data_IF_944978111859
#
_entry.id   IF_944978111859
#
_cell.length_a   1.000
_cell.length_b   1.000
_cell.length_c   1.000
_cell.angle_alpha   90.00
_cell.angle_beta   90.00
_cell.angle_gamma   90.00
#
_symmetry.space_group_name_H-M   'P 1'
#
loop_
_entity.id
_entity.type
_entity.pdbx_description
1 polymer ?
#
# COMPACT_ATOMS: atom_id res chain seq x y z
N UNK A 1 13.91 -5.74 7.32
CA UNK A 1 14.04 -5.72 5.29
C UNK A 1 12.56 -6.52 5.07
N UNK A 2 12.20 -5.86 4.80
CA UNK A 2 10.15 -6.31 4.63
C UNK A 2 10.18 -7.05 3.19
N UNK A 3 10.96 -7.15 2.73
CA UNK A 3 10.89 -8.11 0.83
C UNK A 3 10.95 -9.58 1.50
N UNK A 4 11.16 -9.86 2.29
CA UNK A 4 10.71 -11.17 3.01
C UNK A 4 9.36 -11.54 3.59
N UNK A 5 8.86 -10.42 3.62
CA UNK A 5 7.55 -11.35 4.04
C UNK A 5 6.34 -11.62 3.12
N UNK A 6 6.65 -12.64 2.48
CA UNK A 6 5.91 -13.19 1.43
C UNK A 6 4.26 -13.58 1.70
N UNK A 7 4.57 -13.98 2.40
CA UNK A 7 2.76 -14.65 3.66
C UNK A 7 2.51 -13.75 4.43
N UNK A 8 2.36 -11.94 4.37
CA UNK A 8 2.06 -11.15 4.75
C UNK A 8 0.73 -11.07 4.67
N UNK A 9 -0.18 -11.24 4.88
CA UNK A 9 -1.78 -11.13 4.48
C UNK A 9 -2.10 -9.68 5.23
N UNK A 10 -1.53 -8.83 6.60
CA UNK A 10 -1.84 -7.93 7.21
C UNK A 10 -0.74 -7.22 7.43
N UNK A 11 -0.92 -5.85 7.07
CA UNK A 11 0.62 -5.01 7.10
C UNK A 11 -0.54 -3.62 7.67
N UNK A 12 -0.24 -2.81 9.09
CA UNK A 12 -0.52 -1.94 10.03
C UNK A 12 0.67 -1.20 10.25
N UNK A 13 1.11 0.08 10.15
CA UNK A 13 1.86 0.98 10.25
C UNK A 13 0.91 2.42 10.84
N UNK A 14 1.42 2.34 12.14
CA UNK A 14 1.18 4.22 12.64
C UNK A 14 2.60 5.05 12.90
N UNK A 15 2.56 6.04 12.70
CA UNK A 15 3.51 6.97 12.80
C UNK A 15 4.87 6.50 12.24
N UNK A 16 5.34 5.35 11.28
CA UNK A 16 6.28 5.21 10.61
C UNK A 16 7.00 5.68 9.74
N UNK A 17 8.34 6.50 9.70
CA UNK A 17 8.77 6.78 8.74
C UNK A 17 9.61 6.19 8.03
N UNK A 18 8.69 5.63 6.69
CA UNK A 18 9.61 4.92 6.04
C UNK A 18 10.05 5.27 4.56
N UNK A 19 11.60 5.27 4.55
CA UNK A 19 12.14 6.61 3.50
C UNK A 19 11.85 5.48 2.43
N UNK A 20 11.45 5.73 1.08
CA UNK A 20 10.55 5.70 0.13
C UNK A 20 11.27 4.75 -0.91
N UNK A 21 12.80 4.81 -0.82
CA UNK A 21 13.71 3.72 -2.08
C UNK A 21 12.57 2.44 -2.10
N UNK A 22 12.66 1.79 -0.68
CA UNK A 22 12.18 0.62 -0.04
C UNK A 22 10.89 0.17 -0.37
N UNK A 23 10.14 1.16 -0.36
CA UNK A 23 8.51 1.03 -0.15
C UNK A 23 7.91 -0.22 -1.46
N UNK A 24 8.51 0.62 -2.36
CA UNK A 24 8.07 -0.47 -3.55
C UNK A 24 8.24 -1.81 -3.59
N UNK A 25 9.45 -2.22 -3.82
CA UNK A 25 10.31 -3.08 -3.76
C UNK A 25 9.67 -4.02 -2.61
N UNK A 26 9.16 -3.42 -1.66
CA UNK A 26 8.18 -4.23 -0.31
C UNK A 26 7.30 -4.43 -0.72
N UNK A 27 6.28 -3.82 -1.60
CA UNK A 27 4.78 -4.12 -1.90
C UNK A 27 4.79 -4.95 -2.92
N UNK A 28 6.04 -4.84 -4.39
CA UNK A 28 5.83 -6.29 -5.03
C UNK A 28 6.48 -7.59 -4.45
N UNK A 29 6.85 -7.86 -3.24
CA UNK A 29 7.02 -8.70 -2.32
C UNK A 29 5.95 -9.26 -1.84
N UNK A 30 4.86 -8.52 -1.46
CA UNK A 30 4.11 -8.72 -0.74
C UNK A 30 2.33 -9.40 -1.20
N UNK A 31 2.80 -10.25 -2.56
CA UNK A 31 1.29 -10.63 -2.84
C UNK A 31 0.50 -11.31 -2.52
N UNK A 32 0.40 -11.73 -1.54
CA UNK A 32 -0.57 -12.03 -0.11
C UNK A 32 -0.55 -11.23 0.53
N UNK A 33 -0.82 -9.85 0.51
CA UNK A 33 -1.59 -8.56 1.35
C UNK A 33 -2.73 -8.55 0.91
N UNK A 34 -3.99 -8.79 1.87
CA UNK A 34 -5.15 -8.52 1.79
C UNK A 34 -5.52 -7.01 2.44
N UNK A 35 -4.61 -6.35 3.55
CA UNK A 35 -5.16 -5.38 4.32
C UNK A 35 -3.84 -4.36 4.30
N UNK A 36 -4.22 -3.58 4.45
CA UNK A 36 -3.03 -2.40 4.29
C UNK A 36 -3.49 -1.03 4.95
N UNK A 37 -2.78 -0.80 6.06
CA UNK A 37 -3.47 0.20 6.68
C UNK A 37 -2.10 1.25 6.94
N UNK A 38 -1.57 2.39 6.55
CA UNK A 38 -0.76 3.34 6.82
C UNK A 38 -1.45 4.76 7.20
N UNK A 39 -0.94 5.19 8.77
CA UNK A 39 -1.47 6.39 8.91
C UNK A 39 -0.26 6.97 9.97
N UNK A 40 -0.27 8.18 9.47
CA UNK A 40 0.77 9.25 9.44
C UNK A 40 2.44 9.22 8.98
N UNK A 41 2.21 7.99 8.05
CA UNK A 41 3.36 7.45 7.07
C UNK A 41 3.82 8.69 6.29
N UNK A 42 4.96 9.22 6.28
CA UNK A 42 5.52 9.73 5.33
C UNK A 42 5.80 9.17 3.98
N UNK A 43 5.00 9.32 2.88
CA UNK A 43 5.17 8.16 1.51
C UNK A 43 5.36 9.36 0.33
N UNK A 44 6.65 9.34 0.10
CA UNK A 44 6.79 9.95 -1.01
C UNK A 44 6.27 9.34 -2.20
N UNK A 45 6.59 9.62 -3.92
CA UNK A 45 5.74 8.64 -4.58
C UNK A 45 6.28 7.15 -4.59
N UNK A 46 7.18 6.81 -4.08
CA UNK A 46 7.11 5.74 -4.14
C UNK A 46 6.04 4.81 -3.34
N UNK A 47 5.04 5.52 -3.12
CA UNK A 47 3.81 5.06 -2.72
C UNK A 47 2.69 4.08 -3.91
N UNK A 48 3.41 4.77 -5.18
CA UNK A 48 2.86 3.96 -6.38
C UNK A 48 3.03 2.47 -6.37
N UNK A 49 3.63 2.07 -5.85
CA UNK A 49 4.08 0.39 -5.15
C UNK A 49 2.82 -0.47 -4.96
N UNK A 50 1.78 0.25 -4.16
CA UNK A 50 0.49 -0.29 -3.84
C UNK A 50 -0.36 -0.56 -5.10
N UNK A 51 -0.35 -0.13 -6.03
CA UNK A 51 -1.12 -0.75 -7.13
C UNK A 51 -0.65 -2.21 -7.59
N UNK A 52 0.31 -2.21 -7.65
CA UNK A 52 0.84 -3.84 -7.52
C UNK A 52 0.09 -4.84 -6.84
N UNK A 53 -0.07 -4.37 -5.19
CA UNK A 53 -0.78 -5.39 -4.83
C UNK A 53 -2.16 -5.60 -5.37
N UNK A 54 -2.43 -7.26 -5.63
CA UNK A 54 -3.61 -7.40 -6.63
C UNK A 54 -4.24 -7.92 -5.61
N UNK A 55 -4.65 -8.76 -4.56
CA UNK A 55 -5.31 -8.88 -3.75
C UNK A 55 -5.73 -8.50 -2.54
N UNK A 56 -5.62 -6.95 -2.52
CA UNK A 56 -6.09 -5.92 -1.13
C UNK A 56 -7.81 -6.19 -1.32
N UNK A 57 -8.40 -6.35 -0.06
CA UNK A 57 -9.68 -5.94 0.05
C UNK A 57 -9.99 -4.79 1.29
N UNK A 58 -8.62 -4.49 2.13
CA UNK A 58 -8.85 -3.58 2.48
C UNK A 58 -7.88 -2.62 2.35
N UNK A 59 -8.12 -1.40 2.10
CA UNK A 59 -7.05 -0.03 1.74
C UNK A 59 -7.40 0.79 2.94
N UNK A 60 -6.32 1.37 3.50
CA UNK A 60 -6.57 2.90 4.50
C UNK A 60 -5.57 3.62 4.22
N UNK A 61 -5.54 4.82 4.12
CA UNK A 61 -4.05 5.63 3.60
C UNK A 61 -4.90 6.73 3.97
N UNK A 62 -3.55 7.72 5.70
CA UNK A 62 -4.24 8.42 5.82
C UNK A 62 -2.85 9.41 5.64
N UNK A 63 -2.97 11.11 5.46
CA UNK A 63 -2.02 11.60 4.87
C UNK A 63 -0.68 11.17 3.83
N UNK A 64 -1.36 10.17 2.53
CA UNK A 64 -0.49 10.00 1.64
C UNK A 64 -0.42 10.68 0.66
N UNK A 65 0.57 10.99 -0.63
CA UNK A 65 0.61 11.83 -1.18
C UNK A 65 0.25 10.85 -2.71
N UNK A 66 -1.05 10.59 -2.86
CA UNK A 66 -1.63 9.92 -3.52
C UNK A 66 -1.98 10.85 -4.86
N UNK A 67 -1.57 10.91 -5.79
CA UNK A 67 -1.97 11.53 -7.48
C UNK A 67 -3.54 10.36 -7.74
N UNK A 68 -4.34 11.18 -8.38
CA UNK A 68 -5.32 10.47 -8.93
C UNK A 68 -5.23 9.67 -9.94
N UNK A 69 -3.79 9.95 -10.92
CA UNK A 69 -3.27 8.54 -11.46
C UNK A 69 -3.03 7.07 -10.71
N UNK A 70 -2.39 6.89 -9.09
CA UNK A 70 -2.13 6.03 -8.61
C UNK A 70 -3.43 5.37 -8.09
N UNK A 71 -4.44 6.38 -8.29
CA UNK A 71 -5.69 5.94 -7.15
C UNK A 71 -6.30 5.50 -8.23
N UNK A 72 -6.19 6.12 -9.67
CA UNK A 72 -6.84 5.02 -10.95
C UNK A 72 -6.35 3.81 -10.85
N UNK A 73 -4.94 3.32 -10.89
CA UNK A 73 -3.75 2.00 -11.05
C UNK A 73 -4.74 1.22 -9.86
N UNK A 74 -4.85 1.59 -8.56
CA UNK A 74 -5.16 0.66 -7.47
C UNK A 74 -6.50 0.12 -7.82
N UNK A 75 -7.77 1.51 -8.22
CA UNK A 75 -8.71 0.94 -8.24
C UNK A 75 -8.72 -0.15 -9.50
N UNK A 76 -7.79 0.10 -10.56
CA UNK A 76 -8.34 -0.37 -11.64
C UNK A 76 -7.27 -2.29 -11.11
N UNK A 77 -6.39 -1.97 -10.45
CA UNK A 77 -5.81 -3.47 -10.14
C UNK A 77 -6.33 -4.47 -9.22
N UNK A 78 -6.84 -3.60 -7.95
CA UNK A 78 -7.73 -3.84 -6.87
C UNK A 78 -9.17 -4.55 -7.06
N UNK A 79 -9.36 -5.27 -7.82
CA UNK A 79 -10.83 -6.08 -8.13
C UNK A 79 -11.68 -6.49 -7.14
N UNK A 80 -10.80 -7.04 -5.90
CA UNK A 80 -11.36 -7.75 -4.50
C UNK A 80 -11.88 -6.01 -3.80
N UNK A 81 -11.18 -5.14 -3.92
CA UNK A 81 -11.14 -3.95 -2.86
C UNK A 81 -12.41 -3.75 -2.29
N UNK A 82 -12.55 -3.73 -0.53
CA UNK A 82 -14.55 -4.25 -0.51
C UNK A 82 -14.34 -2.52 0.46
N UNK A 83 -13.26 -1.91 1.06
CA UNK A 83 -13.35 -0.98 1.79
C UNK A 83 -11.91 0.01 0.74
N UNK A 84 -11.90 1.36 1.07
CA UNK A 84 -11.25 2.32 0.57
C UNK A 84 -11.37 3.30 1.63
N UNK A 85 -10.12 3.84 2.46
CA UNK A 85 -10.47 5.43 2.95
C UNK A 85 -8.99 5.80 2.18
N UNK A 86 -9.09 7.06 1.64
CA UNK A 86 -8.20 7.64 1.50
C UNK A 86 -8.07 9.34 2.58
N UNK A 87 -7.77 9.19 3.07
CA UNK A 87 -7.89 10.77 3.82
C UNK A 87 -6.52 11.64 3.79
#
# INVERSE_FOLDING_TARGET
>A
DFTKLRNLEVLILNEAYIEGANLKKTFENMINLRKLKLYECFTGPEIAGIAELTKLEHLSLYDADLTDSILAKVLRNNKKLKYLNIT
#
